data_IF_095240280164
#
_entry.id   IF_095240280164
#
_cell.length_a   1.000
_cell.length_b   1.000
_cell.length_c   1.000
_cell.angle_alpha   90.00
_cell.angle_beta   90.00
_cell.angle_gamma   90.00
#
_symmetry.space_group_name_H-M   'P 1'
#
loop_
_entity.id
_entity.type
_entity.pdbx_description
1 polymer ?
#
# COMPACT_ATOMS: atom_id res chain seq x y z
N UNK A 1 -5.81 -12.31 -3.29
CA UNK A 1 -5.24 -11.24 -2.54
C UNK A 1 -5.52 -11.25 -1.39
N UNK A 2 -5.09 -10.35 -0.20
CA UNK A 2 -5.16 -10.43 0.92
C UNK A 2 -5.70 -8.95 1.74
N UNK A 3 -6.64 -9.17 2.86
CA UNK A 3 -6.59 -8.28 3.07
C UNK A 3 -5.82 -7.74 4.85
N UNK A 4 -5.21 -6.58 5.15
CA UNK A 4 -4.11 -5.88 5.94
C UNK A 4 -4.63 -5.26 6.44
N UNK A 5 -5.23 -5.28 7.94
CA UNK A 5 -5.32 -4.18 8.61
C UNK A 5 -3.95 -3.42 9.30
N UNK A 6 -3.88 -2.22 9.37
CA UNK A 6 -2.26 -1.47 9.88
C UNK A 6 -2.59 -0.13 10.61
N UNK A 7 -2.47 0.06 11.63
CA UNK A 7 -2.18 1.96 12.29
C UNK A 7 -1.38 2.52 11.44
N UNK A 8 -1.93 3.65 10.60
CA UNK A 8 -1.48 4.59 9.78
C UNK A 8 -0.66 5.52 10.91
N UNK A 9 -1.72 6.26 11.72
CA UNK A 9 -0.92 7.34 12.43
C UNK A 9 -1.69 6.85 14.14
N UNK A 10 -2.80 6.79 14.69
CA UNK A 10 -3.75 6.98 15.54
C UNK A 10 -4.91 5.72 15.78
N UNK A 11 -5.04 5.61 14.49
CA UNK A 11 -6.37 4.67 14.00
C UNK A 11 -5.49 3.82 12.83
N UNK A 12 -6.25 3.05 12.49
CA UNK A 12 -6.19 1.87 11.49
C UNK A 12 -6.69 1.86 10.08
N UNK A 13 -6.30 1.34 9.24
CA UNK A 13 -6.87 1.40 7.97
C UNK A 13 -6.65 -0.38 7.37
N UNK A 14 -7.36 -0.51 6.49
CA UNK A 14 -7.49 -1.90 6.14
C UNK A 14 -7.11 -2.00 4.77
N UNK A 15 -6.04 -2.20 4.08
CA UNK A 15 -6.02 -2.40 1.90
C UNK A 15 -6.28 -4.02 1.89
N UNK A 16 -6.75 -4.12 0.57
CA UNK A 16 -6.25 -5.36 -0.15
C UNK A 16 -5.85 -5.11 -0.95
N UNK A 17 -4.68 -6.54 -0.78
CA UNK A 17 -3.72 -6.30 -2.08
C UNK A 17 -4.26 -7.78 -2.91
N UNK A 18 -4.03 -7.42 -4.52
CA UNK A 18 -3.69 -8.07 -4.99
C UNK A 18 -2.62 -8.52 -5.21
N UNK A 19 -1.71 -10.18 -5.62
CA UNK A 19 -0.64 -9.98 -6.35
C UNK A 19 -0.71 -11.24 -7.31
N UNK A 20 0.22 -11.62 -8.75
CA UNK A 20 -0.28 -12.31 -9.46
C UNK A 20 1.12 -13.79 -9.12
N UNK A 21 0.62 -14.51 -9.80
CA UNK A 21 1.91 -15.73 -9.55
C UNK A 21 3.20 -15.35 -10.17
N UNK A 22 3.37 -14.21 -10.33
CA UNK A 22 4.87 -13.83 -10.87
C UNK A 22 5.38 -12.86 -9.64
N UNK A 23 4.46 -12.58 -8.75
CA UNK A 23 5.03 -11.63 -7.87
C UNK A 23 4.66 -9.94 -8.13
N UNK A 24 3.94 -10.04 -8.87
CA UNK A 24 3.21 -9.06 -9.16
C UNK A 24 2.02 -8.12 -8.69
N UNK A 25 1.99 -6.95 -8.15
CA UNK A 25 0.38 -6.23 -7.77
C UNK A 25 -0.29 -6.09 -8.93
N UNK A 26 -1.54 -7.38 -8.97
CA UNK A 26 -2.34 -6.94 -9.79
C UNK A 26 -2.94 -5.53 -9.35
N UNK A 27 -3.23 -5.13 -8.18
CA UNK A 27 -4.44 -4.27 -7.46
C UNK A 27 -4.13 -4.02 -5.85
N UNK A 28 -4.47 -2.85 -5.62
CA UNK A 28 -4.87 -2.38 -4.22
C UNK A 28 -5.65 -1.49 -4.25
N UNK A 29 -7.02 -1.77 -2.94
CA UNK A 29 -7.82 -1.07 -2.98
C UNK A 29 -7.54 -0.79 -1.13
N UNK A 30 -8.28 0.60 -1.03
CA UNK A 30 -8.82 0.80 0.46
C UNK A 30 -10.07 -0.12 0.57
N UNK A 31 -10.04 -0.33 1.92
CA UNK A 31 -11.44 -1.35 2.25
C UNK A 31 -12.29 -0.23 3.74
N UNK A 32 -11.00 0.67 4.46
CA UNK A 32 -11.32 1.12 5.48
C UNK A 32 -10.19 2.09 5.73
N UNK A 33 -10.67 2.91 6.37
CA UNK A 33 -9.70 4.46 6.62
C UNK A 33 -10.26 5.02 7.47
N UNK A 34 -9.88 5.43 8.97
CA UNK A 34 -10.34 5.79 10.12
C UNK A 34 -9.66 6.99 10.57
N UNK A 35 -8.84 7.47 9.98
CA UNK A 35 -8.09 8.59 10.17
C UNK A 35 -8.89 10.03 9.29
N UNK A 36 -8.76 11.25 9.77
CA UNK A 36 -9.21 12.50 8.99
C UNK A 36 -8.90 11.67 7.88
N UNK A 37 -10.33 11.67 6.85
CA UNK A 37 -10.50 11.91 5.27
C UNK A 37 -9.45 12.91 4.53
N UNK A 38 -9.43 14.06 5.12
CA UNK A 38 -8.01 14.63 4.42
C UNK A 38 -6.77 13.78 4.21
N UNK A 39 -6.58 12.98 5.14
CA UNK A 39 -5.49 12.03 4.84
C UNK A 39 -5.65 10.81 4.23
N UNK A 40 -6.67 10.32 3.66
CA UNK A 40 -6.82 9.37 2.85
C UNK A 40 -5.94 9.03 1.84
N UNK A 41 -5.63 7.94 1.37
CA UNK A 41 -4.53 7.55 0.13
C UNK A 41 -5.85 8.08 -1.22
N UNK A 42 -5.61 8.76 -1.85
CA UNK A 42 -7.10 8.82 -3.26
C UNK A 42 -6.32 7.66 -3.85
N UNK A 43 -7.49 7.45 -4.76
CA UNK A 43 -7.31 5.95 -5.44
C UNK A 43 -6.46 5.85 -6.75
N UNK A 44 -6.28 7.25 -6.79
CA UNK A 44 -5.24 7.20 -8.29
C UNK A 44 -3.84 7.46 -7.93
N UNK A 45 -3.70 7.50 -6.58
CA UNK A 45 -2.22 7.11 -5.63
C UNK A 45 -2.22 5.90 -5.50
N UNK A 46 -2.97 5.09 -5.16
CA UNK A 46 -2.91 3.23 -5.09
C UNK A 46 -2.97 2.57 -5.98
N UNK A 47 -3.32 3.11 -7.31
CA UNK A 47 -3.18 2.58 -8.65
C UNK A 47 -2.07 2.67 -9.14
N UNK A 48 -0.92 3.50 -8.84
CA UNK A 48 0.60 3.92 -9.26
C UNK A 48 1.66 2.47 -8.68
N UNK A 49 0.59 1.90 -7.52
CA UNK A 49 1.14 0.16 -7.23
C UNK A 49 1.38 -0.79 -7.91
N UNK A 50 0.27 -0.35 -9.13
CA UNK A 50 -0.07 -1.51 -9.72
C UNK A 50 1.09 -1.94 -10.91
N UNK A 51 1.43 -3.36 -11.02
CA UNK A 51 2.86 -4.42 -11.84
C UNK A 51 3.69 -4.14 -11.07
N UNK A 52 4.15 -3.19 -9.76
CA UNK A 52 5.29 -3.37 -9.08
C UNK A 52 5.76 -4.74 -8.62
N UNK A 53 6.34 -4.99 -8.27
CA UNK A 53 7.31 -5.85 -7.20
C UNK A 53 8.22 -5.66 -6.12
N UNK A 54 8.58 -6.73 -5.49
CA UNK A 54 9.17 -6.66 -4.17
C UNK A 54 10.87 -6.22 -4.81
N UNK A 55 11.22 -6.44 -5.81
CA UNK A 55 12.63 -6.11 -6.26
C UNK A 55 12.68 -4.01 -6.69
N UNK A 56 11.74 -3.61 -6.50
CA UNK A 56 11.30 -2.31 -6.72
C UNK A 56 11.11 -1.50 -5.32
N UNK A 57 11.44 -0.20 -5.01
CA UNK A 57 11.69 0.58 -4.31
C UNK A 57 10.21 1.01 -4.56
N UNK A 58 9.57 1.10 -2.97
CA UNK A 58 8.03 1.89 -3.17
C UNK A 58 8.26 2.93 -2.09
N UNK A 59 9.04 3.34 -1.94
CA UNK A 59 9.58 4.85 -1.49
C UNK A 59 8.55 5.85 -1.32
N UNK A 60 7.55 6.64 -0.40
CA UNK A 60 7.07 7.68 -0.97
C UNK A 60 8.08 8.79 -0.81
N UNK A 61 7.89 9.91 -1.72
CA UNK A 61 8.39 10.81 -2.12
C UNK A 61 10.28 10.89 -2.86
N UNK A 62 10.02 9.44 -3.10
CA UNK A 62 11.53 9.10 -3.96
C UNK A 62 10.84 8.29 -5.25
N UNK A 63 10.23 7.31 -4.61
CA UNK A 63 9.79 6.63 -6.09
C UNK A 63 8.33 6.05 -6.20
N UNK A 64 7.53 6.95 -5.12
CA UNK A 64 5.94 7.05 -5.48
C UNK A 64 5.82 8.60 -5.36
N UNK A 65 4.98 9.31 -5.53
CA UNK A 65 4.70 10.83 -5.52
C UNK A 65 4.46 10.87 -3.83
N UNK A 66 5.00 11.89 -3.26
CA UNK A 66 4.45 12.69 -1.91
C UNK A 66 3.14 13.08 -2.15
N UNK A 67 2.63 12.35 -0.96
CA UNK A 67 1.13 12.86 -0.67
C UNK A 67 0.97 14.36 0.65
N UNK A 68 0.91 15.21 0.40
CA UNK A 68 1.02 16.41 1.11
C UNK A 68 0.28 16.48 2.76
N UNK A 69 0.85 16.82 3.39
CA UNK A 69 0.09 16.26 4.44
C UNK A 69 -0.24 14.90 5.19
N UNK A 70 -0.12 14.00 4.00
CA UNK A 70 -0.73 12.99 4.30
C UNK A 70 0.69 11.79 4.12
N UNK A 71 2.15 11.95 4.72
CA UNK A 71 3.48 11.54 4.37
C UNK A 71 3.13 9.94 5.75
N UNK A 72 1.98 9.76 6.72
CA UNK A 72 1.83 8.71 7.55
C UNK A 72 1.23 7.86 6.94
N UNK A 73 0.19 8.17 5.88
CA UNK A 73 -0.17 7.47 4.99
C UNK A 73 0.12 6.61 4.08
N UNK A 74 1.10 7.56 3.31
CA UNK A 74 1.36 6.82 2.41
C UNK A 74 2.72 6.42 2.34
N UNK A 75 3.34 6.33 3.82
CA UNK A 75 4.20 5.66 5.03
C UNK A 75 3.52 3.52 5.09
N UNK A 76 2.49 4.01 5.63
CA UNK A 76 1.88 2.85 6.47
C UNK A 76 1.39 1.68 4.93
N UNK A 77 1.13 2.53 3.72
CA UNK A 77 0.40 1.49 2.89
C UNK A 77 1.70 1.42 2.02
N UNK A 78 2.51 2.07 1.54
CA UNK A 78 4.03 1.50 1.25
C UNK A 78 4.33 0.00 1.87
N UNK A 79 4.39 0.18 3.40
CA UNK A 79 5.26 -0.66 3.91
C UNK A 79 3.93 -1.77 4.31
N UNK A 80 3.01 -1.90 4.11
CA UNK A 80 1.97 -2.86 4.65
C UNK A 80 1.94 -3.82 2.67
N UNK A 81 2.11 -2.92 1.41
CA UNK A 81 2.01 -3.35 0.55
C UNK A 81 3.50 -4.39 -0.03
N UNK A 82 4.51 -3.61 0.65
CA UNK A 82 5.71 -4.26 0.61
C UNK A 82 6.15 -5.91 1.82
N UNK A 83 5.39 -5.79 2.35
CA UNK A 83 5.10 -6.82 3.50
C UNK A 83 3.80 -8.01 3.31
N UNK A 84 2.84 -7.41 2.01
CA UNK A 84 2.50 -8.62 1.33
C UNK A 84 3.06 -8.95 0.05
N UNK A 85 4.05 -8.26 -0.78
CA UNK A 85 4.79 -8.60 -1.23
C UNK A 85 5.82 -9.73 -0.56
N UNK A 86 6.37 -9.57 0.18
CA UNK A 86 7.44 -10.26 1.10
C UNK A 86 6.88 -12.04 1.49
N UNK A 87 5.57 -11.66 1.88
CA UNK A 87 4.89 -12.85 2.56
C UNK A 87 4.60 -13.74 1.08
N UNK A 88 3.87 -13.38 -0.17
CA UNK A 88 3.61 -14.46 -1.44
C UNK A 88 5.00 -14.87 -1.06
N UNK A 89 6.01 -13.43 -2.02
CA UNK A 89 7.28 -14.37 -1.91
C UNK A 89 7.93 -15.76 -1.38
N UNK A 90 8.05 -15.82 -0.02
CA UNK A 90 7.63 -16.85 0.90
C UNK A 90 7.20 -17.66 0.54
N UNK A 91 5.70 -17.51 0.12
CA UNK A 91 4.93 -18.85 -0.58
C UNK A 91 5.32 -19.34 -1.93
N UNK A 92 5.75 -18.58 -2.91
CA UNK A 92 6.03 -19.62 -4.18
C UNK A 92 8.00 -20.05 -3.93
#
# INVERSE_FOLDING_TARGET
GTFVTDRVRTKEQTLFVAVDPSGKILDVRLISFFEPEEYRPPDRWLALLKGKSLNESLQPGKDLPAMSGATLTAGATSDTVRMVLALVKAKL
#
